data_IF_517573526839
#
_entry.id   IF_517573526839
#
_cell.length_a   1.000
_cell.length_b   1.000
_cell.length_c   1.000
_cell.angle_alpha   90.00
_cell.angle_beta   90.00
_cell.angle_gamma   90.00
#
_symmetry.space_group_name_H-M   'P 1'
#
loop_
_entity.id
_entity.type
_entity.pdbx_description
1 polymer ?
#
# COMPACT_ATOMS: atom_id res chain seq x y z
N UNK A 1 -51.46 -6.48 25.67
CA UNK A 1 -50.56 -7.74 25.70
C UNK A 1 -50.10 -7.79 23.83
N UNK A 2 -51.63 -7.93 23.40
CA UNK A 2 -51.36 -7.66 22.14
C UNK A 2 -50.03 -6.16 21.32
N UNK A 3 -50.43 -5.39 21.75
CA UNK A 3 -49.87 -3.75 20.85
C UNK A 3 -48.40 -3.92 21.73
N UNK A 4 -48.40 -4.36 22.66
CA UNK A 4 -46.98 -4.28 23.77
C UNK A 4 -46.24 -5.08 23.24
N UNK A 5 -46.43 -6.91 22.45
CA UNK A 5 -45.51 -7.19 21.72
C UNK A 5 -45.47 -7.00 20.31
N UNK A 6 -46.33 -6.27 19.46
CA UNK A 6 -45.95 -5.77 18.59
C UNK A 6 -44.92 -4.39 18.00
N UNK A 7 -45.01 -3.70 19.15
CA UNK A 7 -43.68 -2.36 19.95
C UNK A 7 -42.54 -3.00 19.71
N UNK A 8 -42.51 -4.45 20.70
CA UNK A 8 -41.49 -4.66 20.90
C UNK A 8 -40.37 -5.62 20.14
N UNK A 9 -41.75 -6.06 18.72
CA UNK A 9 -41.32 -7.12 17.62
C UNK A 9 -40.97 -5.96 16.79
N UNK A 10 -41.49 -4.96 16.62
CA UNK A 10 -40.75 -3.44 15.65
C UNK A 10 -39.07 -2.90 16.00
N UNK A 11 -39.58 -3.04 17.59
CA UNK A 11 -37.90 -2.86 18.18
C UNK A 11 -36.89 -3.77 17.53
N UNK A 12 -37.15 -5.45 17.84
CA UNK A 12 -36.12 -5.66 17.52
C UNK A 12 -35.76 -5.84 16.14
N UNK A 13 -36.73 -5.96 15.33
CA UNK A 13 -36.23 -5.86 13.97
C UNK A 13 -35.77 -4.69 13.25
N UNK A 14 -35.81 -3.50 13.78
CA UNK A 14 -34.88 -2.39 13.26
C UNK A 14 -33.46 -2.22 13.96
N UNK A 15 -33.50 -3.16 15.30
CA UNK A 15 -32.37 -3.78 15.55
C UNK A 15 -30.97 -5.12 14.96
N UNK A 16 -32.44 -4.99 14.38
CA UNK A 16 -31.47 -6.37 13.48
C UNK A 16 -31.10 -6.05 11.98
N UNK A 17 -32.26 -5.18 11.76
CA UNK A 17 -31.39 -4.08 10.27
C UNK A 17 -30.51 -3.61 10.85
N UNK A 18 -30.52 -3.06 11.72
CA UNK A 18 -29.50 -2.09 12.06
C UNK A 18 -27.56 -3.28 12.23
N UNK A 19 -28.13 -4.21 12.70
CA UNK A 19 -27.01 -5.06 13.02
C UNK A 19 -26.46 -5.72 11.68
N UNK A 20 -27.57 -5.74 10.71
CA UNK A 20 -27.58 -6.54 9.21
C UNK A 20 -26.51 -5.32 8.82
N UNK A 21 -26.56 -4.24 8.83
CA UNK A 21 -26.28 -3.24 8.12
C UNK A 21 -24.83 -2.78 8.75
N UNK A 22 -24.44 -2.89 9.97
CA UNK A 22 -22.99 -2.59 10.32
C UNK A 22 -22.37 -4.38 10.27
N UNK A 23 -22.99 -5.56 9.94
CA UNK A 23 -22.23 -6.76 9.38
C UNK A 23 -21.92 -6.20 7.64
N UNK A 24 -22.40 -5.95 7.06
CA UNK A 24 -22.37 -5.25 5.87
C UNK A 24 -21.18 -4.75 5.36
N UNK A 25 -21.10 -3.85 6.29
CA UNK A 25 -19.57 -2.81 6.36
C UNK A 25 -18.49 -3.19 6.70
N UNK A 26 -18.58 -4.56 7.56
CA UNK A 26 -17.74 -4.96 8.74
C UNK A 26 -17.37 -6.10 7.55
N UNK A 27 -17.99 -6.75 6.35
CA UNK A 27 -17.62 -8.29 5.88
C UNK A 27 -17.22 -7.30 4.07
N UNK A 28 -18.02 -5.90 3.95
CA UNK A 28 -17.60 -5.17 2.33
C UNK A 28 -17.93 -4.06 3.01
N UNK A 29 -16.41 -3.49 3.16
CA UNK A 29 -16.28 -2.00 3.35
C UNK A 29 -16.15 -1.64 2.10
N UNK A 30 -17.04 -0.23 2.09
CA UNK A 30 -16.82 0.49 0.88
C UNK A 30 -15.49 1.40 1.01
N UNK A 31 -14.40 1.53 0.25
CA UNK A 31 -13.48 2.67 0.40
C UNK A 31 -13.95 3.85 -0.64
N UNK A 32 -13.39 5.03 -0.58
CA UNK A 32 -13.21 5.62 -2.02
C UNK A 32 -11.89 6.09 -2.51
N UNK A 33 -12.05 5.81 -3.75
CA UNK A 33 -10.60 6.23 -3.92
C UNK A 33 -10.37 7.51 -5.14
N UNK A 34 -9.46 8.56 -4.94
CA UNK A 34 -9.32 9.29 -5.95
C UNK A 34 -8.54 9.43 -6.59
N UNK A 35 -8.51 9.29 -8.14
CA UNK A 35 -7.34 8.75 -8.86
C UNK A 35 -6.64 10.08 -9.79
N UNK A 36 -4.95 10.51 -9.12
CA UNK A 36 -4.34 11.88 -9.28
C UNK A 36 -4.40 11.44 -11.19
N UNK A 37 -4.46 13.04 -11.54
CA UNK A 37 -3.47 13.05 -12.83
C UNK A 37 -2.45 11.79 -13.51
N UNK A 38 -2.69 11.21 -14.57
CA UNK A 38 -1.28 9.85 -14.77
C UNK A 38 -1.54 8.78 -13.86
N UNK A 39 -2.50 8.81 -12.97
CA UNK A 39 -2.61 7.56 -11.76
C UNK A 39 -3.76 6.99 -12.57
N UNK A 40 -3.97 5.62 -12.44
CA UNK A 40 -4.40 4.18 -12.55
C UNK A 40 -5.38 3.65 -11.17
N UNK A 41 -6.61 3.33 -11.76
CA UNK A 41 -7.34 2.63 -10.74
C UNK A 41 -6.99 1.53 -10.28
N UNK A 42 -6.84 0.78 -9.11
CA UNK A 42 -6.36 -0.46 -8.85
C UNK A 42 -7.32 -1.63 -9.15
N UNK A 43 -6.52 -2.45 -9.69
CA UNK A 43 -7.47 -3.51 -10.16
C UNK A 43 -7.04 -4.83 -9.85
N UNK A 44 -8.22 -5.75 -9.68
CA UNK A 44 -7.73 -7.42 -9.59
C UNK A 44 -7.86 -8.11 -10.94
N UNK A 45 -6.92 -9.04 -10.76
CA UNK A 45 -6.94 -9.97 -11.86
C UNK A 45 -7.67 -10.95 -11.75
N UNK A 46 -8.12 -11.46 -11.05
CA UNK A 46 -9.10 -12.64 -10.58
C UNK A 46 -10.23 -12.22 -9.77
N UNK A 47 -11.02 -12.79 -9.79
CA UNK A 47 -12.28 -12.63 -7.95
C UNK A 47 -11.84 -12.81 -7.20
N UNK A 48 -11.24 -14.12 -7.54
CA UNK A 48 -10.43 -14.55 -5.87
C UNK A 48 -9.19 -13.67 -5.55
N UNK A 49 -8.98 -12.71 -6.34
CA UNK A 49 -7.58 -12.09 -6.27
C UNK A 49 -8.12 -11.03 -4.33
N UNK A 50 -7.09 -11.38 -3.88
CA UNK A 50 -6.99 -10.54 -2.99
C UNK A 50 -6.43 -9.30 -2.63
N UNK A 51 -5.48 -9.28 -3.42
CA UNK A 51 -4.42 -7.88 -4.10
C UNK A 51 -4.77 -7.24 -5.16
N UNK A 52 -5.26 -5.98 -5.13
CA UNK A 52 -5.56 -5.34 -6.23
C UNK A 52 -3.79 -4.71 -6.74
N UNK A 53 -3.62 -4.65 -8.03
CA UNK A 53 -2.59 -4.51 -9.01
C UNK A 53 -2.68 -3.04 -8.55
N UNK A 54 -1.16 -2.17 -8.44
CA UNK A 54 -0.99 -0.87 -8.80
C UNK A 54 -0.33 0.01 -9.91
N UNK A 55 -0.33 0.77 -10.54
CA UNK A 55 0.81 1.10 -11.51
C UNK A 55 1.45 2.33 -10.95
N UNK A 56 2.36 2.06 -11.88
CA UNK A 56 3.19 3.61 -11.84
C UNK A 56 2.81 4.29 -12.32
N UNK A 57 2.36 5.99 -11.63
CA UNK A 57 2.14 7.21 -11.96
C UNK A 57 2.75 7.55 -13.17
N UNK A 58 1.87 8.30 -14.05
CA UNK A 58 3.39 9.06 -15.53
C UNK A 58 3.34 10.40 -15.24
N UNK A 59 2.67 11.29 -14.31
CA UNK A 59 2.92 12.19 -14.47
C UNK A 59 2.95 12.64 -12.82
N UNK A 60 4.21 13.29 -12.15
CA UNK A 60 4.13 13.60 -11.05
C UNK A 60 4.29 15.58 -10.91
N UNK A 61 3.30 15.90 -10.19
CA UNK A 61 3.44 17.22 -10.11
C UNK A 61 4.71 17.53 -9.86
N UNK A 62 5.32 19.23 -9.83
CA UNK A 62 6.52 19.67 -9.16
C UNK A 62 6.12 19.94 -8.03
N UNK A 63 4.25 20.31 -7.69
CA UNK A 63 3.83 20.63 -6.30
C UNK A 63 4.01 20.04 -5.53
N UNK A 64 4.19 17.73 -6.08
CA UNK A 64 3.89 16.72 -4.98
C UNK A 64 5.83 16.48 -4.59
N UNK A 65 6.76 17.20 -5.23
CA UNK A 65 7.95 17.06 -4.74
C UNK A 65 8.04 17.46 -3.47
N UNK A 66 8.94 16.70 -2.94
CA UNK A 66 9.72 17.29 -1.25
C UNK A 66 10.98 17.98 -1.49
N UNK A 67 10.07 19.30 -1.29
CA UNK A 67 11.46 20.72 -1.33
C UNK A 67 12.77 20.63 -0.48
N UNK A 68 12.36 20.09 0.83
CA UNK A 68 13.08 19.89 1.98
C UNK A 68 14.62 19.15 2.40
N UNK A 69 14.03 18.18 1.55
CA UNK A 69 14.86 17.07 1.65
C UNK A 69 15.67 15.96 0.72
N UNK A 70 16.58 16.72 0.03
CA UNK A 70 17.37 15.92 -1.15
C UNK A 70 17.68 14.71 -0.98
N UNK A 71 17.95 14.06 0.15
CA UNK A 71 17.97 12.75 -0.07
C UNK A 71 16.85 11.82 -0.29
N UNK A 72 15.63 12.54 -0.09
CA UNK A 72 14.09 11.87 -0.36
C UNK A 72 13.64 12.88 -1.58
N UNK A 73 14.45 13.46 -2.05
CA UNK A 73 14.10 13.89 -3.82
C UNK A 73 14.03 12.77 -4.60
N UNK A 74 13.73 11.53 -4.13
CA UNK A 74 13.74 10.14 -4.97
C UNK A 74 12.45 10.27 -6.19
N UNK A 75 13.04 10.19 -7.07
CA UNK A 75 11.77 10.72 -8.09
C UNK A 75 10.69 10.36 -8.12
N UNK A 76 10.01 11.82 -7.65
CA UNK A 76 8.65 11.73 -8.46
C UNK A 76 9.00 12.20 -10.24
N UNK A 77 9.15 11.21 -10.96
CA UNK A 77 10.19 10.94 -11.71
C UNK A 77 8.27 11.11 -13.26
N UNK A 78 8.50 12.29 -13.94
CA UNK A 78 7.43 12.50 -14.88
C UNK A 78 8.09 12.10 -16.62
N UNK A 79 6.85 11.00 -16.90
CA UNK A 79 7.52 9.55 -18.07
C UNK A 79 6.90 10.83 -19.07
N UNK A 80 6.58 11.94 -19.04
CA UNK A 80 6.38 12.91 -20.53
C UNK A 80 6.88 13.83 -20.23
N UNK A 81 7.72 14.20 -19.70
CA UNK A 81 8.31 15.52 -19.80
C UNK A 81 10.02 15.44 -19.34
N UNK A 82 10.89 16.13 -19.99
CA UNK A 82 12.41 15.72 -19.60
C UNK A 82 12.23 16.76 -17.90
N UNK A 83 13.09 15.76 -17.52
CA UNK A 83 13.46 16.64 -16.01
C UNK A 83 14.10 17.75 -15.65
N UNK A 84 13.73 18.31 -14.96
CA UNK A 84 14.79 19.84 -14.39
C UNK A 84 16.19 19.22 -13.29
N UNK A 85 15.23 18.55 -12.93
CA UNK A 85 16.62 18.11 -11.79
C UNK A 85 17.56 17.14 -12.43
N UNK A 86 18.77 17.40 -12.26
CA UNK A 86 20.22 16.70 -13.27
C UNK A 86 20.63 14.98 -12.77
N UNK A 87 19.92 15.26 -11.65
CA UNK A 87 20.44 13.85 -10.82
C UNK A 87 19.17 12.58 -11.80
N UNK A 88 17.82 13.49 -11.67
CA UNK A 88 16.77 12.70 -12.43
C UNK A 88 17.10 12.68 -13.96
N UNK A 89 17.48 13.38 -14.61
CA UNK A 89 18.11 13.88 -15.52
C UNK A 89 19.36 13.04 -16.14
N UNK A 90 19.91 11.96 -15.51
CA UNK A 90 20.97 11.23 -15.81
C UNK A 90 20.32 9.95 -15.92
N UNK A 91 19.19 9.72 -15.10
CA UNK A 91 18.48 8.16 -15.28
C UNK A 91 17.22 8.30 -15.99
N UNK A 92 17.25 9.53 -17.10
CA UNK A 92 16.09 9.41 -17.80
C UNK A 92 16.59 8.88 -19.44
N UNK A 93 15.79 7.95 -20.06
CA UNK A 93 15.49 7.20 -20.86
C UNK A 93 14.73 7.87 -22.06
N UNK A 94 15.22 8.42 -23.08
CA UNK A 94 13.89 8.96 -24.14
C UNK A 94 13.10 7.59 -24.85
N UNK A 95 12.18 7.72 -24.76
CA UNK A 95 11.28 6.77 -26.07
C UNK A 95 10.82 7.15 -27.15
N UNK A 96 10.36 6.12 -28.15
CA UNK A 96 10.51 6.23 -29.63
C UNK A 96 9.23 7.39 -29.56
N UNK A 97 8.32 7.67 -28.55
CA UNK A 97 7.12 8.30 -28.70
C UNK A 97 6.96 9.76 -28.08
N UNK A 98 8.47 9.76 -27.16
CA UNK A 98 8.24 11.22 -27.16
C UNK A 98 8.43 11.21 -25.36
N UNK A 99 7.74 10.64 -25.11
CA UNK A 99 7.91 10.27 -23.29
C UNK A 99 9.24 10.15 -23.12
N UNK A 100 9.40 9.25 -21.51
CA UNK A 100 11.26 8.96 -20.88
C UNK A 100 10.59 7.86 -20.48
N UNK A 101 11.33 6.97 -19.78
CA UNK A 101 11.67 6.11 -18.86
C UNK A 101 12.39 6.32 -17.66
N UNK A 102 12.67 5.52 -16.87
CA UNK A 102 13.80 5.59 -16.08
C UNK A 102 14.78 4.45 -15.92
N UNK A 103 15.81 4.94 -15.67
CA UNK A 103 17.08 3.66 -15.82
C UNK A 103 17.32 3.52 -14.30
N UNK A 104 16.92 2.58 -13.93
CA UNK A 104 17.24 2.26 -12.89
C UNK A 104 18.73 1.12 -12.49
N UNK A 105 19.64 2.04 -11.60
CA UNK A 105 20.99 1.30 -11.29
C UNK A 105 20.97 0.26 -10.44
N UNK A 106 21.92 -0.73 -10.91
CA UNK A 106 21.91 -2.13 -9.75
C UNK A 106 21.92 -1.16 -8.32
N UNK A 107 21.29 -1.77 -7.31
CA UNK A 107 21.06 -1.66 -5.85
C UNK A 107 20.21 -0.12 -5.32
N UNK A 108 19.90 0.59 -6.72
CA UNK A 108 19.26 2.06 -6.46
C UNK A 108 17.47 1.48 -6.02
N UNK A 109 17.24 2.57 -5.31
CA UNK A 109 15.88 2.88 -4.78
C UNK A 109 15.36 3.98 -5.28
N UNK A 110 13.79 3.62 -5.55
CA UNK A 110 13.16 4.69 -6.24
C UNK A 110 11.98 4.92 -5.80
N UNK A 111 11.33 6.18 -4.97
CA UNK A 111 10.18 6.10 -4.93
C UNK A 111 8.97 6.62 -6.05
N UNK A 112 8.31 5.29 -5.89
CA UNK A 112 7.49 5.59 -7.42
C UNK A 112 5.91 5.98 -6.64
N UNK A 113 5.19 6.81 -7.26
CA UNK A 113 3.67 7.39 -6.87
C UNK A 113 3.30 5.85 -7.35
N UNK A 114 1.90 5.43 -6.67
CA UNK A 114 1.23 4.73 -7.02
C UNK A 114 -0.54 5.70 -7.51
N UNK A 115 -0.40 6.74 -7.53
CA UNK A 115 -1.47 7.42 -8.23
C UNK A 115 -2.71 7.50 -7.79
N UNK A 116 -3.16 7.53 -6.55
CA UNK A 116 -4.45 7.63 -5.85
C UNK A 116 -4.48 7.59 -4.57
N UNK A 117 -5.21 8.36 -3.93
CA UNK A 117 -5.40 8.51 -2.30
C UNK A 117 -6.95 7.74 -1.83
N UNK A 118 -7.01 7.31 -0.89
CA UNK A 118 -8.23 6.56 -0.22
C UNK A 118 -8.92 7.44 0.61
N UNK A 119 -10.08 7.01 0.75
CA UNK A 119 -10.51 7.45 2.52
C UNK A 119 -11.64 5.85 2.36
N UNK A 120 -11.10 5.62 3.73
CA UNK A 120 -11.47 4.20 4.02
C UNK A 120 -11.98 4.04 5.71
N UNK A 121 -12.76 3.25 6.20
CA UNK A 121 -13.30 3.57 7.63
C UNK A 121 -12.21 2.90 8.28
N UNK A 122 -11.87 3.52 9.58
CA UNK A 122 -11.28 2.87 10.57
C UNK A 122 -12.27 1.91 11.27
N UNK A 123 -11.46 0.69 11.32
CA UNK A 123 -9.58 0.23 11.20
C UNK A 123 -9.22 -0.68 9.66
N UNK A 124 -10.12 -0.32 9.03
CA UNK A 124 -9.19 -0.62 7.74
C UNK A 124 -8.25 -0.18 6.86
N UNK A 125 -7.17 -0.48 6.79
CA UNK A 125 -5.64 -0.31 6.09
C UNK A 125 -5.55 -0.96 5.17
N UNK A 126 -4.17 -0.84 4.25
CA UNK A 126 -3.72 -1.69 3.49
C UNK A 126 -2.39 -1.73 3.59
N UNK A 127 -1.94 -3.08 2.95
CA UNK A 127 -0.51 -2.83 2.67
C UNK A 127 -0.26 -3.05 1.31
N UNK A 128 0.96 -2.37 0.70
CA UNK A 128 1.79 -2.25 -0.56
C UNK A 128 2.82 -3.44 -0.50
N UNK A 129 2.69 -4.34 -1.39
CA UNK A 129 2.91 -5.60 -1.10
C UNK A 129 3.81 -5.73 -2.24
N UNK A 130 4.83 -6.23 -2.80
CA UNK A 130 5.85 -6.58 -4.32
C UNK A 130 4.70 -7.56 -5.00
N UNK A 131 4.93 -7.58 -6.05
CA UNK A 131 4.62 -8.93 -7.46
C UNK A 131 5.68 -9.47 -7.65
N UNK A 132 5.09 -11.56 -6.76
CA UNK A 132 6.09 -12.02 -7.18
C UNK A 132 6.52 -12.16 -8.36
N UNK A 133 5.88 -11.92 -9.43
CA UNK A 133 6.61 -11.99 -11.09
C UNK A 133 7.46 -10.79 -11.05
N UNK A 134 7.62 -9.86 -10.46
CA UNK A 134 8.25 -8.82 -10.75
C UNK A 134 10.03 -8.84 -9.92
N UNK A 135 9.40 -9.84 -8.44
CA UNK A 135 10.54 -9.77 -7.95
C UNK A 135 11.36 -11.42 -8.23
N UNK A 136 10.90 -11.89 -9.03
CA UNK A 136 11.50 -13.36 -9.25
C UNK A 136 11.70 -13.18 -10.31
N UNK A 137 11.23 -12.45 -11.98
CA UNK A 137 12.01 -12.47 -13.38
C UNK A 137 13.11 -11.09 -13.26
N UNK A 138 12.55 -10.27 -12.52
CA UNK A 138 12.81 -9.04 -12.69
C UNK A 138 13.79 -8.32 -12.10
N UNK A 139 13.67 -9.19 -10.69
CA UNK A 139 14.39 -8.56 -9.83
C UNK A 139 14.26 -7.49 -8.72
N UNK A 140 12.72 -7.16 -8.61
CA UNK A 140 12.52 -5.83 -8.19
C UNK A 140 11.72 -5.90 -7.28
N UNK A 141 12.02 -5.77 -6.06
CA UNK A 141 11.31 -5.55 -4.99
C UNK A 141 10.74 -4.32 -4.50
N UNK A 142 10.13 -4.46 -3.46
CA UNK A 142 10.17 -2.76 -2.42
C UNK A 142 10.39 -2.94 -0.96
N UNK A 143 11.66 -1.85 -1.02
CA UNK A 143 12.56 -1.73 0.39
C UNK A 143 11.74 -1.57 1.67
N UNK A 144 10.60 -0.66 1.83
CA UNK A 144 9.45 -0.88 2.93
C UNK A 144 8.57 -1.73 2.53
N UNK A 145 8.12 -2.96 1.83
CA UNK A 145 7.19 -3.86 1.82
C UNK A 145 7.51 -4.49 2.92
N UNK A 146 6.16 -4.72 3.73
CA UNK A 146 4.44 -4.25 3.08
C UNK A 146 4.73 -3.07 3.73
N UNK A 147 4.41 -1.86 2.66
CA UNK A 147 4.23 -0.35 2.92
C UNK A 147 3.07 -0.59 3.92
N UNK A 148 2.79 0.21 4.88
CA UNK A 148 1.41 0.30 5.52
C UNK A 148 1.22 2.36 5.30
N UNK A 149 -0.40 1.75 4.96
CA UNK A 149 -1.29 2.79 4.58
C UNK A 149 -2.19 2.61 5.68
N UNK A 150 -1.95 4.07 6.47
CA UNK A 150 -3.32 4.08 7.24
C UNK A 150 -4.77 5.03 6.83
N UNK A 151 -6.01 4.89 7.62
CA UNK A 151 -7.26 4.98 7.45
C UNK A 151 -7.59 6.29 7.09
N UNK A 152 -6.40 7.01 7.89
CA UNK A 152 -6.65 8.39 8.17
C UNK A 152 -5.66 9.28 7.17
N UNK A 153 -4.72 8.84 6.16
CA UNK A 153 -3.77 9.08 5.61
C UNK A 153 -4.83 9.48 4.18
N UNK A 154 -4.68 10.84 3.78
CA UNK A 154 -5.08 11.14 2.39
C UNK A 154 -3.94 11.64 1.40
N UNK A 155 -2.86 11.67 1.49
CA UNK A 155 -2.18 11.86 0.64
C UNK A 155 -1.89 10.42 -0.48
N UNK A 156 -1.07 10.73 -1.44
CA UNK A 156 -0.57 9.58 -2.51
C UNK A 156 0.17 8.74 -2.06
N UNK A 157 0.41 7.41 -1.93
CA UNK A 157 1.08 6.43 -1.62
C UNK A 157 2.27 6.23 -2.00
N UNK A 158 3.25 6.35 -1.85
CA UNK A 158 4.45 5.70 -2.53
C UNK A 158 5.10 4.71 -2.51
N UNK A 159 5.78 3.96 -3.30
CA UNK A 159 6.51 2.55 -3.26
C UNK A 159 8.10 2.87 -3.16
N UNK A 160 8.81 2.15 -2.31
CA UNK A 160 10.09 2.34 -2.62
C UNK A 160 10.79 1.17 -3.77
N UNK A 161 10.57 1.26 -4.72
CA UNK A 161 11.01 0.33 -5.21
C UNK A 161 12.57 0.14 -5.61
N UNK A 162 13.05 -0.84 -5.61
CA UNK A 162 13.96 -1.77 -5.27
C UNK A 162 14.84 -2.72 -6.71
N UNK A 163 15.51 -1.52 -7.69
CA UNK A 163 16.58 -2.54 -8.40
C UNK A 163 17.85 -3.86 -7.49
N UNK A 164 17.40 -5.17 -7.33
CA UNK A 164 18.30 -5.96 -6.54
C UNK A 164 19.35 -6.62 -7.55
N UNK A 165 19.41 -6.36 -9.04
CA UNK A 165 20.28 -6.80 -10.24
C UNK A 165 21.44 -6.22 -10.15
N UNK A 166 22.18 -6.93 -10.60
CA UNK A 166 23.67 -6.77 -10.90
C UNK A 166 23.46 -5.38 -12.33
N UNK A 167 22.66 -5.44 -12.85
CA UNK A 167 22.33 -4.70 -13.84
C UNK A 167 21.05 -4.26 -14.06
N UNK A 168 21.60 -2.80 -14.83
CA UNK A 168 20.29 -1.45 -14.93
C UNK A 168 18.97 -2.11 -15.07
N UNK A 169 18.12 -1.52 -14.52
CA UNK A 169 16.34 -1.93 -14.75
C UNK A 169 15.65 -0.71 -15.95
N UNK A 170 14.75 -1.01 -16.88
CA UNK A 170 14.41 0.16 -17.28
C UNK A 170 12.95 0.15 -16.41
N UNK A 171 12.59 0.91 -15.79
CA UNK A 171 11.03 1.54 -14.97
C UNK A 171 10.46 2.16 -16.07
N UNK A 172 9.19 1.68 -16.80
CA UNK A 172 8.50 2.42 -17.38
C UNK A 172 7.06 2.56 -16.99
N UNK A 173 6.40 3.83 -17.99
CA UNK A 173 5.09 4.15 -17.43
C UNK A 173 3.97 3.58 -17.14
N UNK A 174 2.91 3.16 -16.19
CA UNK A 174 2.15 2.41 -16.38
C UNK A 174 2.27 1.20 -15.64
N UNK A 175 3.20 1.01 -15.79
CA UNK A 175 3.53 -0.26 -15.39
C UNK A 175 3.14 -0.80 -13.90
N UNK A 176 2.73 -2.19 -14.08
CA UNK A 176 2.30 -2.96 -12.64
C UNK A 176 3.56 -3.17 -11.43
N UNK A 177 3.33 -1.88 -10.37
CA UNK A 177 4.68 -2.03 -10.05
C UNK A 177 4.37 -2.91 -8.44
N UNK A 178 3.40 -2.97 -8.21
CA UNK A 178 3.10 -3.21 -6.32
C UNK A 178 1.53 -3.59 -6.44
N UNK A 179 0.97 -4.61 -5.38
CA UNK A 179 -0.15 -4.80 -5.23
C UNK A 179 -0.67 -4.04 -3.76
N UNK A 180 -1.70 -4.36 -3.71
CA UNK A 180 -2.36 -3.06 -2.43
C UNK A 180 -3.10 -4.29 -2.06
N UNK A 181 -3.26 -4.68 -0.70
CA UNK A 181 -4.33 -5.64 0.16
C UNK A 181 -4.97 -5.28 1.40
N UNK A 182 -6.20 -4.81 1.03
CA UNK A 182 -6.70 -4.47 2.53
C UNK A 182 -7.11 -5.56 3.45
N UNK A 183 -6.80 -5.24 4.63
CA UNK A 183 -6.99 -5.42 6.01
C UNK A 183 -7.55 -4.43 7.05
N UNK A 184 -7.98 -5.81 7.77
CA UNK A 184 -8.57 -4.79 9.31
C UNK A 184 -7.57 -4.56 10.33
N UNK A 185 -7.08 -3.43 10.95
CA UNK A 185 -6.24 -3.68 12.17
C UNK A 185 -6.79 -3.89 12.95
N UNK A 186 -5.94 -4.45 14.54
CA UNK A 186 -6.33 -4.59 15.84
C UNK A 186 -5.22 -3.34 16.61
N UNK A 187 -5.87 -1.97 16.88
CA UNK A 187 -5.42 -1.32 17.96
C UNK A 187 -5.83 -1.38 19.36
N UNK A 188 -4.87 -2.52 20.01
CA UNK A 188 -5.54 -2.74 21.77
C UNK A 188 -4.78 -1.51 22.07
N UNK A 189 -5.16 -1.48 23.28
CA UNK A 189 -4.99 -1.26 24.76
C UNK A 189 -3.64 -1.51 25.14
N UNK A 190 -2.46 -0.64 25.44
CA UNK A 190 -1.45 -1.05 25.75
C UNK A 190 -1.21 -1.14 27.40
N UNK A 191 -1.24 -1.99 28.11
CA UNK A 191 -0.65 -2.18 29.67
C UNK A 191 0.96 -2.43 29.69
N UNK A 192 1.28 -1.23 30.49
CA UNK A 192 2.87 -1.63 30.63
C UNK A 192 2.53 -2.21 32.08
N UNK A 193 3.33 -3.28 32.39
CA UNK A 193 3.60 -3.82 33.89
C UNK A 193 5.34 -3.57 33.92
N UNK A 194 5.25 -3.99 35.37
CA UNK A 194 6.44 -3.55 36.27
C UNK A 194 7.29 -4.83 35.95
N UNK A 195 6.97 -5.57 36.35
CA UNK A 195 7.51 -7.36 36.16
C UNK A 195 7.36 -7.42 35.42
N UNK A 196 8.60 -8.74 34.89
CA UNK A 196 8.36 -9.61 33.56
C UNK A 196 7.59 -11.11 34.03
N UNK A 197 7.64 -11.15 35.53
CA UNK A 197 6.51 -12.02 36.14
C UNK A 197 4.98 -12.13 35.73
N UNK A 198 5.00 -10.74 35.41
CA UNK A 198 3.34 -10.49 35.95
C UNK A 198 2.60 -10.66 34.07
N UNK A 199 3.83 -11.18 33.36
CA UNK A 199 3.65 -11.97 31.66
C UNK A 199 3.12 -13.22 32.23
N UNK A 200 2.29 -14.17 31.54
CA UNK A 200 1.77 -15.38 31.49
C UNK A 200 3.27 -15.94 31.29
N UNK A 201 3.55 -17.48 31.59
CA UNK A 201 4.36 -18.35 30.75
C UNK A 201 3.55 -18.87 29.30
N UNK A 202 4.39 -18.83 28.38
CA UNK A 202 3.99 -19.88 26.93
C UNK A 202 4.95 -20.48 26.72
N UNK A 203 4.71 -21.35 26.09
CA UNK A 203 5.43 -22.93 25.52
C UNK A 203 6.91 -22.47 24.83
N UNK A 204 6.85 -20.95 23.95
CA UNK A 204 7.62 -20.61 23.72
C UNK A 204 8.85 -19.84 24.35
N UNK A 205 8.18 -19.21 25.58
CA UNK A 205 9.36 -18.22 26.23
C UNK A 205 9.80 -17.39 25.69
N UNK A 206 11.49 -17.36 26.05
CA UNK A 206 12.37 -16.05 25.44
C UNK A 206 12.68 -17.17 24.08
N UNK A 207 12.78 -18.23 23.20
CA UNK A 207 12.49 -18.43 21.90
C UNK A 207 12.86 -17.90 20.72
N UNK A 208 13.85 -17.72 20.39
CA UNK A 208 13.63 -16.88 18.90
C UNK A 208 14.67 -17.08 18.47
N UNK A 209 15.03 -16.22 16.80
CA UNK A 209 15.76 -16.72 15.85
C UNK A 209 16.24 -17.61 15.31
N UNK A 210 15.41 -18.86 15.02
CA UNK A 210 15.68 -19.99 14.66
C UNK A 210 15.60 -20.79 15.81
N UNK A 211 15.35 -20.69 16.97
CA UNK A 211 14.96 -21.62 18.41
C UNK A 211 14.52 -22.67 17.83
N UNK A 212 13.66 -23.21 16.65
CA UNK A 212 13.06 -24.41 16.12
C UNK A 212 14.04 -25.26 15.39
N UNK A 213 15.43 -24.82 15.13
CA UNK A 213 16.49 -25.37 14.48
C UNK A 213 16.06 -24.74 12.62
N UNK A 214 17.18 -24.51 11.89
CA UNK A 214 17.14 -24.58 10.36
C UNK A 214 17.41 -26.23 9.85
N UNK A 215 16.63 -26.91 9.41
CA UNK A 215 17.10 -27.85 9.00
C UNK A 215 17.66 -27.80 7.83
#
# INVERSE_FOLDING_TARGET
MGKENENRIDELLKRIEKLEGVLVEIYSPTIKIHVLPGGRMPERKTDGAIGYDVYSRVIVSPFEMDPSNPRFRLTLFDFVNYPKDPVIASHAVKREDGGYNYRMEPKESVLVDIGFVTEMPFPLFYWVTPRSGLASKERITLTNAPGTVDPDYRGSAGVLVLNTNETPYILEPQIRIAQVVFQWAVTPEILLVDNYSDLQESVRGAGGFGSTGLK
#
